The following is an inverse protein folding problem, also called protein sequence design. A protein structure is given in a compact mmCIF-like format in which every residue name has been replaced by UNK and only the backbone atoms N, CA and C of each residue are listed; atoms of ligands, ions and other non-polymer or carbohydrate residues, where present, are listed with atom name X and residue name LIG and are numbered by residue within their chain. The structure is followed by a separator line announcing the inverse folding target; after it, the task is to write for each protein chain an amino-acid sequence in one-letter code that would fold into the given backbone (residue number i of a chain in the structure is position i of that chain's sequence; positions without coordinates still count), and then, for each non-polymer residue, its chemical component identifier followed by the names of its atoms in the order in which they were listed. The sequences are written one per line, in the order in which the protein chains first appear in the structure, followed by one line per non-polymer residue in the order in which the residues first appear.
data_IF_389696974643
#
_entry.id   IF_389696974643
#
_cell.length_a   1.000
_cell.length_b   1.000
_cell.length_c   1.000
_cell.angle_alpha   90.00
_cell.angle_beta   90.00
_cell.angle_gamma   90.00
#
_symmetry.space_group_name_H-M   'P 1'
#
loop_
_entity.id
_entity.type
_entity.pdbx_description
1 polymer ?
#
# COMPACT_ATOMS: atom_id res chain seq x y z
N UNK A 1 12.97 -9.98 -5.55
CA UNK A 1 12.76 -8.86 -4.27
C UNK A 1 13.77 -7.81 -4.50
N UNK A 2 13.07 -6.98 -4.16
CA UNK A 2 13.44 -5.45 -4.28
C UNK A 2 14.44 -4.75 -4.10
N UNK A 3 15.11 -3.90 -4.73
CA UNK A 3 16.35 -3.20 -4.63
C UNK A 3 16.38 -2.43 -3.60
N UNK A 4 17.27 -1.76 -3.74
CA UNK A 4 17.25 -0.74 -1.96
C UNK A 4 16.66 0.70 -2.11
N UNK A 5 16.61 1.16 -3.11
CA UNK A 5 16.09 2.32 -3.67
C UNK A 5 14.48 1.98 -3.80
N UNK A 6 13.83 0.81 -4.34
CA UNK A 6 12.82 0.25 -3.96
C UNK A 6 11.80 0.38 -2.82
N UNK A 7 13.02 -0.72 -1.52
CA UNK A 7 12.18 -0.59 -0.28
C UNK A 7 12.36 0.93 0.42
N UNK A 8 13.76 1.79 0.07
CA UNK A 8 13.58 3.28 0.68
C UNK A 8 11.93 3.79 -0.39
N UNK A 9 11.61 4.23 -1.07
CA UNK A 9 10.76 4.25 -1.59
C UNK A 9 9.35 3.57 -0.64
N UNK A 10 9.37 2.66 -0.50
CA UNK A 10 8.07 1.88 -0.08
C UNK A 10 8.29 2.18 1.68
N UNK A 11 9.22 2.30 2.23
CA UNK A 11 9.51 2.40 3.37
C UNK A 11 8.78 3.80 3.87
N UNK A 12 9.18 4.71 2.78
CA UNK A 12 8.79 5.93 3.16
C UNK A 12 7.18 6.04 3.07
N UNK A 13 6.77 5.53 2.27
CA UNK A 13 5.21 5.44 2.09
C UNK A 13 4.48 5.06 3.28
N UNK A 14 4.89 3.64 3.87
CA UNK A 14 4.50 2.82 4.82
C UNK A 14 4.77 4.36 6.37
N UNK A 15 5.95 4.31 6.10
CA UNK A 15 6.26 5.66 7.25
C UNK A 15 5.12 6.62 7.38
N UNK A 16 4.80 6.97 6.30
CA UNK A 16 3.62 8.57 5.90
C UNK A 16 2.49 7.87 6.48
N UNK A 17 2.55 6.32 6.39
CA UNK A 17 1.03 6.36 6.42
C UNK A 17 0.69 5.86 7.93
N UNK A 18 1.48 5.18 8.86
CA UNK A 18 1.58 4.76 10.49
C UNK A 18 1.21 5.70 10.86
N UNK A 19 2.37 7.43 10.90
CA UNK A 19 2.36 8.13 11.60
C UNK A 19 0.68 8.94 11.22
N UNK A 20 0.28 9.29 10.06
CA UNK A 20 -0.96 9.74 10.02
C UNK A 20 -2.41 8.77 10.38
N UNK A 21 -2.51 7.62 10.20
CA UNK A 21 -3.74 6.40 10.87
C UNK A 21 -3.18 6.23 12.27
N UNK A 22 -2.14 6.44 12.83
CA UNK A 22 -1.77 5.95 13.87
C UNK A 22 -1.78 4.64 14.32
N UNK A 23 -1.38 3.84 13.03
CA UNK A 23 -1.23 2.12 13.19
C UNK A 23 -0.04 1.67 13.42
N UNK A 24 0.17 0.59 14.62
CA UNK A 24 1.56 -0.12 14.85
C UNK A 24 1.50 -1.70 14.93
N UNK A 25 1.05 -1.78 13.38
CA UNK A 25 1.40 -3.12 12.72
C UNK A 25 2.58 -3.21 11.98
N UNK A 26 3.45 -4.39 11.23
CA UNK A 26 4.04 -4.44 10.59
C UNK A 26 3.44 -4.62 9.28
N UNK A 27 3.94 -3.38 8.18
CA UNK A 27 3.57 -3.85 6.89
C UNK A 27 4.72 -3.85 6.30
N UNK A 28 5.02 -4.95 5.32
CA UNK A 28 5.76 -5.20 4.62
C UNK A 28 6.27 -5.41 2.92
N UNK A 29 7.21 -5.35 1.95
CA UNK A 29 6.92 -6.43 1.15
C UNK A 29 6.88 -7.86 1.32
N UNK A 30 6.51 -8.37 0.21
CA UNK A 30 6.22 -9.88 0.24
C UNK A 30 6.25 -10.71 -1.10
N UNK A 31 6.67 -11.68 -1.72
CA UNK A 31 6.61 -12.02 -2.95
C UNK A 31 5.14 -12.98 -3.25
N UNK A 32 4.32 -12.32 -3.18
CA UNK A 32 2.83 -12.89 -3.53
C UNK A 32 2.64 -14.32 -4.35
N UNK A 33 3.72 -14.58 -5.39
CA UNK A 33 4.15 -15.44 -5.95
C UNK A 33 3.95 -17.25 -5.26
N UNK A 34 4.62 -16.79 -4.46
CA UNK A 34 4.80 -17.90 -3.13
C UNK A 34 3.41 -17.83 -2.29
N UNK A 35 1.83 -17.36 -2.68
CA UNK A 35 1.00 -17.73 -1.73
C UNK A 35 0.11 -18.50 -2.54
N UNK A 36 -0.55 -19.05 -2.49
CA UNK A 36 -1.83 -19.59 -3.14
C UNK A 36 -2.68 -19.16 -2.93
N UNK A 37 -3.59 -20.00 -4.43
CA UNK A 37 -5.00 -19.58 -4.50
C UNK A 37 -5.06 -17.74 -5.09
N UNK A 38 -6.21 -17.83 -4.56
CA UNK A 38 -6.75 -16.22 -4.89
C UNK A 38 -5.95 -15.34 -4.59
N UNK A 39 -4.67 -15.40 -3.08
CA UNK A 39 -4.00 -14.75 -2.65
C UNK A 39 -3.34 -14.20 -3.35
N UNK A 40 -2.16 -14.98 -4.07
CA UNK A 40 -1.21 -14.65 -5.22
C UNK A 40 -1.72 -13.54 -6.27
N UNK A 41 -3.04 -12.91 -6.42
CA UNK A 41 -3.19 -12.13 -7.28
C UNK A 41 -3.66 -10.96 -6.98
N UNK A 42 -3.28 -11.44 -5.36
CA UNK A 42 -3.35 -9.59 -4.55
C UNK A 42 -2.20 -8.79 -4.46
N UNK A 43 -2.54 -7.52 -4.75
CA UNK A 43 -1.58 -6.34 -4.48
C UNK A 43 -1.33 -6.11 -2.99
N UNK A 44 -2.45 -6.35 -1.86
CA UNK A 44 -1.81 -6.64 -0.81
C UNK A 44 -2.68 -7.64 0.10
N UNK A 45 -2.08 -7.85 1.69
CA UNK A 45 -2.86 -8.53 1.79
C UNK A 45 -2.62 -8.83 3.89
N UNK A 46 -3.80 -8.69 4.24
CA UNK A 46 -3.75 -9.11 5.74
C UNK A 46 -4.03 -9.70 6.64
N UNK A 47 -3.20 -10.40 7.26
CA UNK A 47 -2.63 -11.49 7.68
C UNK A 47 -2.94 -11.42 8.86
N UNK A 48 -4.16 -12.61 9.45
CA UNK A 48 -4.75 -13.13 10.86
C UNK A 48 -4.40 -14.39 10.81
N UNK A 49 -4.64 -15.11 11.97
CA UNK A 49 -5.02 -16.45 12.73
C UNK A 49 -6.35 -16.75 13.02
N UNK A 50 -7.29 -15.60 13.30
CA UNK A 50 -8.37 -16.04 13.96
C UNK A 50 -9.06 -14.87 13.36
N UNK A 51 -9.04 -13.97 12.05
CA UNK A 51 -10.15 -13.06 11.26
C UNK A 51 -10.18 -11.74 12.26
N UNK A 52 -9.73 -12.00 13.80
CA UNK A 52 -10.13 -10.81 14.26
C UNK A 52 -9.10 -9.51 14.48
N UNK A 53 -7.88 -10.39 15.00
CA UNK A 53 -6.55 -9.30 14.68
C UNK A 53 -5.71 -9.61 13.54
N UNK A 54 -5.24 -8.49 13.11
CA UNK A 54 -4.54 -8.92 12.37
C UNK A 54 -2.96 -8.84 12.50
N UNK A 55 -2.32 -9.59 12.47
CA UNK A 55 -0.80 -9.77 12.70
C UNK A 55 0.35 -8.76 11.66
N UNK A 56 -0.19 -9.02 10.85
CA UNK A 56 0.63 -7.97 10.01
C UNK A 56 -0.05 -7.35 8.23
N UNK A 57 0.40 -7.09 7.69
CA UNK A 57 0.19 -6.44 6.57
C UNK A 57 1.36 -6.83 5.33
N UNK A 58 1.03 -7.53 4.17
CA UNK A 58 2.14 -7.76 3.14
C UNK A 58 1.39 -6.59 2.00
N UNK A 59 2.52 -6.34 0.88
CA UNK A 59 2.13 -5.41 -0.37
C UNK A 59 2.84 -6.71 -1.20
N UNK A 60 2.74 -6.27 -2.44
CA UNK A 60 3.08 -7.15 -3.41
C UNK A 60 4.31 -6.97 -3.84
N UNK A 61 5.67 -7.50 -4.08
CA UNK A 61 6.95 -7.05 -4.49
C UNK A 61 6.22 -6.96 -5.79
N UNK A 62 6.12 -7.52 -6.66
CA UNK A 62 6.35 -7.25 -8.10
C UNK A 62 5.35 -5.55 -8.25
N UNK A 63 4.33 -5.28 -7.54
CA UNK A 63 3.02 -4.15 -7.53
C UNK A 63 4.03 -2.65 -7.22
N UNK A 64 4.94 -3.16 -6.28
CA UNK A 64 5.98 -2.24 -5.51
C UNK A 64 6.90 -1.67 -6.80
N UNK A 65 7.45 -3.03 -7.42
CA UNK A 65 8.68 -2.52 -8.36
C UNK A 65 7.72 -1.78 -9.62
N UNK A 66 6.55 -1.98 -10.25
CA UNK A 66 5.44 -1.32 -10.35
C UNK A 66 5.31 0.08 -9.88
N UNK A 67 5.39 0.42 -9.06
CA UNK A 67 4.93 1.72 -8.54
C UNK A 67 5.89 2.41 -8.49
N UNK A 68 6.94 2.27 -8.19
CA UNK A 68 8.52 2.75 -8.34
C UNK A 68 9.01 3.17 -9.63
N UNK A 69 8.57 2.14 -10.72
CA UNK A 69 9.29 2.49 -12.15
C UNK A 69 8.38 3.37 -12.21
N UNK A 70 6.80 4.14 -11.82
CA UNK A 70 6.02 4.77 -12.09
C UNK A 70 6.52 6.11 -12.25
N UNK A 71 6.91 5.80 -10.20
CA UNK A 71 7.29 6.88 -9.85
C UNK A 71 8.53 7.72 -10.54
N UNK A 72 9.32 7.02 -10.76
CA UNK A 72 10.37 7.53 -11.75
C UNK A 72 10.80 8.22 -12.95
N UNK A 73 9.86 6.95 -13.40
CA UNK A 73 9.09 7.71 -15.11
C UNK A 73 8.61 9.01 -14.99
N UNK A 74 7.56 9.39 -13.52
CA UNK A 74 7.09 10.69 -13.13
C UNK A 74 8.01 11.93 -13.27
N UNK A 75 8.66 11.19 -12.48
CA UNK A 75 9.98 12.34 -12.28
C UNK A 75 11.07 12.80 -13.38
N UNK A 76 10.84 12.03 -14.92
CA UNK A 76 11.64 12.71 -16.02
C UNK A 76 12.73 11.34 -16.53
N UNK A 77 12.65 10.23 -15.97
CA UNK A 77 13.64 8.72 -15.86
C UNK A 77 12.85 8.09 -16.73
N UNK A 78 12.83 8.33 -18.16
CA UNK A 78 12.47 7.38 -19.35
C UNK A 78 12.45 5.92 -19.54
N UNK A 79 13.77 5.52 -19.32
CA UNK A 79 14.27 4.39 -18.60
C UNK A 79 13.17 3.48 -18.43
N UNK A 80 12.61 3.87 -17.27
CA UNK A 80 11.35 3.34 -16.13
C UNK A 80 10.05 3.28 -17.25
N UNK A 81 9.13 1.98 -16.67
CA UNK A 81 7.97 1.81 -17.52
C UNK A 81 6.70 2.72 -16.60
N UNK A 82 5.99 3.28 -16.88
CA UNK A 82 4.67 3.49 -16.10
C UNK A 82 3.81 2.12 -15.74
N UNK A 83 3.33 2.03 -14.47
CA UNK A 83 2.58 1.08 -13.83
C UNK A 83 1.56 0.98 -14.41
N UNK A 84 0.90 -0.50 -15.19
CA UNK A 84 -0.13 -0.71 -15.13
C UNK A 84 -1.56 -0.60 -14.25
N UNK A 85 -1.17 -0.92 -13.11
CA UNK A 85 -2.36 -1.06 -12.07
C UNK A 85 -3.13 0.61 -11.71
N UNK A 86 -4.10 1.10 -11.58
CA UNK A 86 -3.98 2.04 -11.19
C UNK A 86 -3.87 2.62 -9.82
N UNK A 87 -4.09 1.53 -9.04
CA UNK A 87 -4.00 1.50 -8.01
C UNK A 87 -2.70 1.76 -6.86
N UNK A 88 -3.00 2.74 -6.16
CA UNK A 88 -1.78 3.18 -5.26
C UNK A 88 -1.28 2.54 -4.08
N UNK A 89 -0.11 2.38 -3.73
CA UNK A 89 0.66 1.60 -2.37
C UNK A 89 -0.17 2.80 -1.03
N UNK A 90 -0.63 3.45 -1.11
CA UNK A 90 -1.62 4.29 0.05
C UNK A 90 -3.08 3.86 -0.32
N UNK A 91 -3.70 3.81 -1.69
CA UNK A 91 -5.04 2.91 -1.63
C UNK A 91 -4.67 1.52 -1.02
N UNK A 92 -3.94 0.77 -1.71
CA UNK A 92 -4.18 -1.02 -1.01
C UNK A 92 -3.59 -0.59 0.56
N UNK A 93 -2.77 0.04 0.89
CA UNK A 93 -2.41 -0.35 2.55
C UNK A 93 -3.49 0.61 3.22
N UNK A 94 -4.13 1.54 3.09
CA UNK A 94 -5.52 1.86 2.87
C UNK A 94 -6.61 0.64 3.60
N UNK A 95 -6.87 0.16 2.21
CA UNK A 95 -7.53 -1.01 2.01
C UNK A 95 -7.11 -2.63 2.96
N UNK A 96 -6.50 -2.67 3.34
CA UNK A 96 -6.33 -3.81 4.23
C UNK A 96 -5.62 -3.27 5.70
N UNK A 97 -5.30 -1.39 6.42
CA UNK A 97 -5.90 -1.25 7.72
C UNK A 97 -7.42 -1.54 8.03
N UNK A 98 -8.18 -1.28 6.70
CA UNK A 98 -9.63 -1.34 7.16
C UNK A 98 -10.01 -2.94 7.18
N UNK A 99 -9.29 -3.45 6.79
CA UNK A 99 -9.30 -5.26 7.82
C UNK A 99 -9.64 -5.49 9.03
N UNK A 100 -8.49 -4.67 9.95
CA UNK A 100 -8.43 -4.36 11.63
C UNK A 100 -9.61 -3.94 12.30
N UNK A 101 -10.73 -3.80 11.88
CA UNK A 101 -11.71 -3.34 11.88
C UNK A 101 -13.26 -4.13 11.34
N UNK A 102 -12.90 -4.44 9.63
CA UNK A 102 -13.76 -5.40 9.45
C UNK A 102 -13.32 -6.12 8.34
N UNK A 103 -12.94 -7.37 8.53
CA UNK A 103 -12.46 -8.78 8.04
C UNK A 103 -13.23 -8.88 7.03
N UNK A 104 -14.56 -8.75 6.64
CA UNK A 104 -15.11 -8.69 5.18
C UNK A 104 -15.29 -7.52 4.31
N UNK A 105 -15.50 -8.18 3.23
CA UNK A 105 -15.77 -6.10 2.30
C UNK A 105 -17.17 -6.15 1.99
N UNK A 106 -17.81 -5.62 3.46
CA UNK A 106 -18.44 -5.02 3.41
C UNK A 106 -18.96 -3.19 3.44
N UNK A 107 -20.37 -2.52 3.03
CA UNK A 107 -20.10 -1.40 3.39
C UNK A 107 -19.62 -0.64 4.34
N UNK A 108 -19.13 -1.41 5.41
CA UNK A 108 -18.46 -0.51 6.37
C UNK A 108 -17.23 -0.73 6.13
N UNK A 109 -16.27 -1.25 5.50
CA UNK A 109 -14.95 -1.86 5.18
C UNK A 109 -14.87 -1.11 4.07
N UNK A 110 -15.71 -0.76 2.94
CA UNK A 110 -15.60 0.36 2.66
C UNK A 110 -15.68 1.40 2.45
N UNK A 111 -16.29 1.90 3.10
CA UNK A 111 -16.77 3.37 4.10
C UNK A 111 -15.23 3.61 4.24
N UNK A 112 -14.54 2.76 5.82
CA UNK A 112 -13.71 2.75 6.42
C UNK A 112 -12.61 2.99 5.04
N UNK A 113 -12.22 2.40 4.19
CA UNK A 113 -11.01 2.33 3.30
C UNK A 113 -11.12 3.62 2.86
N UNK A 114 -12.90 4.48 2.35
CA UNK A 114 -12.11 5.59 1.98
C UNK A 114 -12.01 6.69 2.89
N UNK A 115 -12.19 7.00 3.55
CA UNK A 115 -12.20 7.96 5.13
C UNK A 115 -10.47 7.50 5.66
N UNK A 116 -9.54 6.36 4.90
CA UNK A 116 -8.14 6.35 5.35
C UNK A 116 -7.86 6.98 4.03
N UNK A 117 -8.37 6.84 3.01
CA UNK A 117 -7.64 7.45 1.85
C UNK A 117 -7.59 8.89 1.74
N UNK A 118 -8.92 9.31 2.12
CA UNK A 118 -9.21 10.67 1.90
C UNK A 118 -8.15 11.21 3.25
N UNK A 119 -8.03 10.73 4.51
CA UNK A 119 -7.40 11.10 5.55
C UNK A 119 -5.33 10.89 4.85
N UNK A 120 -5.44 10.13 4.42
CA UNK A 120 -3.78 9.75 3.49
C UNK A 120 -3.35 10.96 2.79
N UNK A 121 -4.53 11.22 1.78
CA UNK A 121 -4.63 12.50 1.04
C UNK A 121 -4.68 14.37 1.34
N UNK A 122 -4.81 14.27 2.63
CA UNK A 122 -5.83 15.62 3.03
C UNK A 122 -4.48 16.22 3.15
N UNK A 123 -3.39 16.07 3.68
CA UNK A 123 -2.16 17.18 3.45
C UNK A 123 -1.58 16.72 2.58
N UNK A 124 -1.63 16.12 1.42
CA UNK A 124 -0.62 16.03 0.46
C UNK A 124 -0.68 17.65 -0.45
N UNK A 125 -1.61 18.09 -0.55
CA UNK A 125 -1.82 19.44 -1.05
C UNK A 125 -0.83 20.71 -0.43
N UNK A 126 -0.51 20.44 0.51
CA UNK A 126 0.27 21.15 1.23
C UNK A 126 2.03 21.50 0.69
N UNK A 127 1.84 21.04 -0.38
CA UNK A 127 3.84 20.84 -0.73
C UNK A 127 4.15 20.86 -2.22
N UNK A 128 2.79 21.39 -2.99
CA UNK A 128 2.96 21.44 -3.99
C UNK A 128 2.60 22.94 -4.70
N UNK A 129 3.02 24.09 -3.47
CA UNK A 129 3.02 25.67 -3.88
C UNK A 129 4.36 26.44 -3.85
N UNK A 130 5.41 25.52 -4.24
CA UNK A 130 6.91 25.99 -3.78
C UNK A 130 7.20 25.88 -4.93
N UNK A 131 7.48 26.59 -6.11
CA UNK A 131 8.53 26.52 -7.12
C UNK A 131 8.13 27.79 -8.12
#
# INVERSE_FOLDING_TARGET
MLSDNEKDYFNSIVKFIKQKINVNIPIIPYDHDLLQGKSKEALGCSWSKDKIIVDKITIDEYFIQECYGDYMYRLGYKSFVPKVEEKSIEEVICHEIAHMSYWRHGKKHRELTRELIMLVNSNSQSQEYIL
#
